data_IF_396852739462
#
_entry.id   IF_396852739462
#
_cell.length_a   1.000
_cell.length_b   1.000
_cell.length_c   1.000
_cell.angle_alpha   90.00
_cell.angle_beta   90.00
_cell.angle_gamma   90.00
#
_symmetry.space_group_name_H-M   'P 1'
#
loop_
_entity.id
_entity.type
_entity.pdbx_description
1 polymer ?
#
# COMPACT_ATOMS: atom_id res chain seq x y z
N UNK A 1 7.85 -2.26 -6.84
CA UNK A 1 7.15 -3.18 -6.22
C UNK A 1 5.51 -3.46 -6.53
N UNK A 2 4.71 -2.24 -6.14
CA UNK A 2 3.25 -2.81 -6.96
C UNK A 2 2.82 -3.36 -8.36
N UNK A 3 3.70 -2.92 -9.08
CA UNK A 3 3.75 -2.67 -10.85
C UNK A 3 3.82 -4.19 -11.41
N UNK A 4 4.64 -5.37 -10.42
CA UNK A 4 4.97 -6.87 -11.03
C UNK A 4 3.20 -7.39 -10.50
N UNK A 5 2.67 -7.55 -10.21
CA UNK A 5 1.02 -8.01 -9.52
C UNK A 5 0.07 -7.44 -10.85
N UNK A 6 -0.36 -8.17 -11.60
CA UNK A 6 -1.63 -8.08 -12.37
C UNK A 6 -2.82 -7.93 -11.73
N UNK A 7 -2.82 -7.74 -10.67
CA UNK A 7 -4.49 -7.68 -9.60
C UNK A 7 -5.02 -6.09 -10.14
N UNK A 8 -6.43 -5.90 -9.83
CA UNK A 8 -6.62 -4.52 -10.07
C UNK A 8 -6.05 -3.86 -8.65
N UNK A 9 -6.28 -4.14 -7.64
CA UNK A 9 -5.82 -2.94 -6.51
C UNK A 9 -4.42 -2.69 -6.62
N UNK A 10 -3.68 -3.57 -7.65
CA UNK A 10 -2.27 -3.08 -7.63
C UNK A 10 -1.95 -1.98 -8.99
N UNK A 11 -3.02 -2.18 -9.86
CA UNK A 11 -3.37 -1.11 -10.62
C UNK A 11 -4.00 0.21 -10.06
N UNK A 12 -4.92 0.25 -9.38
CA UNK A 12 -5.47 1.59 -8.37
C UNK A 12 -4.22 2.09 -7.38
N UNK A 13 -3.88 1.15 -7.16
CA UNK A 13 -2.46 1.84 -6.44
C UNK A 13 -1.30 2.45 -7.09
N UNK A 14 -1.14 1.96 -8.37
CA UNK A 14 -0.16 2.86 -9.59
C UNK A 14 -1.33 3.96 -9.63
N UNK A 15 -2.24 3.97 -10.00
CA UNK A 15 -3.09 5.05 -10.78
C UNK A 15 -2.91 6.74 -10.07
N UNK A 16 -3.03 5.59 -8.19
CA UNK A 16 -3.58 7.29 -7.50
C UNK A 16 -2.20 7.34 -7.16
N UNK A 17 -1.02 6.91 -6.74
CA UNK A 17 0.58 7.25 -6.70
C UNK A 17 0.87 8.20 -7.92
N UNK A 18 0.12 7.96 -9.57
CA UNK A 18 0.82 8.62 -10.28
C UNK A 18 0.13 9.57 -10.33
N UNK A 19 -1.52 9.97 -10.03
CA UNK A 19 -2.34 11.01 -10.10
C UNK A 19 -3.21 11.66 -9.43
N UNK A 20 -2.61 11.07 -8.04
CA UNK A 20 -2.88 11.84 -6.65
C UNK A 20 -2.26 12.24 -5.82
N UNK A 21 -0.92 11.44 -5.60
CA UNK A 21 -0.22 11.38 -4.81
C UNK A 21 0.76 12.74 -6.05
N UNK A 22 1.54 13.53 -4.74
CA UNK A 22 2.58 14.40 -5.32
C UNK A 22 3.35 13.41 -4.90
N UNK A 23 4.71 14.33 -5.04
CA UNK A 23 5.98 14.10 -4.47
C UNK A 23 6.35 13.39 -3.55
N UNK A 24 5.25 13.26 -2.81
CA UNK A 24 5.20 12.69 -0.99
C UNK A 24 3.37 12.26 -0.81
N UNK A 25 3.27 11.38 -0.55
CA UNK A 25 1.92 10.59 0.17
C UNK A 25 1.95 11.70 1.28
N UNK A 26 0.75 12.37 1.57
CA UNK A 26 0.30 12.76 2.94
C UNK A 26 -0.48 11.71 3.71
N UNK A 27 -0.68 11.82 4.83
CA UNK A 27 -1.35 10.76 5.65
C UNK A 27 -2.16 10.29 5.44
N UNK A 28 -3.85 10.73 4.75
CA UNK A 28 -4.77 10.38 4.02
C UNK A 28 -4.42 9.25 2.87
N UNK A 29 -3.41 10.04 1.61
CA UNK A 29 -2.72 8.96 1.27
C UNK A 29 -2.50 7.77 1.24
N UNK A 30 -1.66 7.46 2.97
CA UNK A 30 -0.87 6.58 3.21
C UNK A 30 -1.72 5.59 3.75
N UNK A 31 -3.15 6.09 4.41
CA UNK A 31 -4.27 5.25 5.19
C UNK A 31 -4.60 4.59 3.70
N UNK A 32 -5.08 5.27 2.55
CA UNK A 32 -5.99 4.71 1.52
C UNK A 32 -4.92 3.57 1.25
N UNK A 33 -3.26 3.52 0.63
CA UNK A 33 -2.42 2.99 0.09
C UNK A 33 -2.73 1.81 1.43
N UNK A 34 -2.49 1.71 2.11
CA UNK A 34 -2.34 0.66 3.19
C UNK A 34 -3.99 -0.14 3.14
N UNK A 35 -4.63 0.35 3.01
CA UNK A 35 -6.01 -0.14 3.14
C UNK A 35 -6.26 -0.45 1.68
N UNK A 36 -5.82 -0.17 0.66
CA UNK A 36 -6.04 -1.16 -0.51
C UNK A 36 -5.02 -2.06 -0.72
N UNK A 37 -3.68 -1.89 -0.12
CA UNK A 37 -2.63 -3.25 -0.14
C UNK A 37 -3.61 -4.30 0.53
N UNK A 38 -3.88 -3.65 1.94
CA UNK A 38 -4.81 -4.88 2.84
C UNK A 38 -5.64 -5.60 1.78
N UNK A 39 -6.47 -5.19 1.33
CA UNK A 39 -7.93 -5.36 0.29
C UNK A 39 -6.76 -6.71 -0.69
N UNK A 40 -5.93 -6.07 -1.29
CA UNK A 40 -5.50 -6.81 -2.30
C UNK A 40 -4.26 -8.51 -1.86
N UNK A 41 -4.12 -7.83 -0.57
CA UNK A 41 -3.62 -9.33 -0.22
C UNK A 41 -4.67 -10.23 0.47
N UNK A 42 -5.79 -9.71 0.79
CA UNK A 42 -7.37 -10.31 1.71
C UNK A 42 -7.47 -11.44 0.34
N UNK A 43 -7.77 -10.43 -0.65
CA UNK A 43 -8.22 -11.42 -2.15
C UNK A 43 -7.30 -11.92 -2.54
N UNK A 44 -6.10 -12.25 -2.65
CA UNK A 44 -4.90 -13.18 -3.44
C UNK A 44 -3.81 -13.98 -2.37
N UNK A 45 -3.52 -12.96 -1.45
CA UNK A 45 -3.11 -14.03 -0.60
C UNK A 45 -2.64 -15.17 -0.42
N UNK A 46 -2.33 -16.45 -0.82
CA UNK A 46 -1.94 -17.31 -0.48
C UNK A 46 -0.89 -18.04 0.32
N UNK A 47 -0.06 -17.29 0.52
CA UNK A 47 1.05 -17.58 1.68
C UNK A 47 2.46 -17.68 1.14
N UNK A 48 2.01 -17.64 -0.22
CA UNK A 48 3.54 -18.02 -1.12
C UNK A 48 4.58 -16.42 -1.03
N UNK A 49 5.66 -16.86 -1.28
CA UNK A 49 6.67 -15.87 -1.43
C UNK A 49 6.20 -15.23 -2.48
N UNK A 50 5.62 -14.58 -3.43
CA UNK A 50 4.77 -14.22 -4.29
C UNK A 50 4.31 -12.83 -3.80
N UNK A 51 3.89 -13.14 -2.41
CA UNK A 51 3.26 -11.76 -1.98
C UNK A 51 4.12 -11.28 -1.01
N UNK A 52 5.12 -11.60 -0.52
CA UNK A 52 6.27 -10.91 0.30
C UNK A 52 6.24 -10.01 0.29
N UNK A 53 6.76 -9.06 -0.76
CA UNK A 53 7.23 -8.15 -0.68
C UNK A 53 5.90 -7.00 -0.69
N UNK A 54 4.72 -7.28 -0.73
CA UNK A 54 3.12 -6.52 -0.64
C UNK A 54 2.91 -6.79 0.93
N UNK A 55 3.46 -7.54 1.50
CA UNK A 55 2.79 -8.06 2.93
C UNK A 55 4.35 -6.65 4.19
N UNK A 56 5.21 -6.77 3.20
CA UNK A 56 6.28 -5.94 3.62
C UNK A 56 5.74 -4.41 3.50
N UNK A 57 5.68 -4.01 2.40
CA UNK A 57 4.64 -2.96 1.73
C UNK A 57 3.88 -2.38 2.70
N UNK A 58 2.64 -3.43 2.73
CA UNK A 58 2.03 -3.21 3.90
C UNK A 58 2.43 -2.60 5.24
N UNK A 59 3.24 -3.59 5.86
CA UNK A 59 3.57 -2.93 7.45
C UNK A 59 4.10 -2.11 7.24
N UNK A 60 5.34 -1.18 6.08
CA UNK A 60 5.81 -0.36 6.02
C UNK A 60 4.95 0.91 6.07
N UNK A 61 3.84 0.76 5.44
CA UNK A 61 2.57 2.24 5.25
C UNK A 61 2.26 2.02 6.66
N UNK A 62 1.67 0.49 7.44
CA UNK A 62 1.24 0.59 9.06
C UNK A 62 1.99 1.55 9.88
N UNK A 63 3.45 1.34 9.74
CA UNK A 63 4.63 1.91 10.49
C UNK A 63 4.50 3.25 9.88
N UNK A 64 4.76 3.75 8.71
CA UNK A 64 4.57 5.32 8.42
C UNK A 64 3.06 5.88 8.72
N UNK A 65 2.41 5.57 8.80
CA UNK A 65 0.85 5.86 9.35
C UNK A 65 0.71 6.14 11.22
N UNK A 66 1.87 4.82 11.92
CA UNK A 66 1.87 5.10 13.24
C UNK A 66 2.59 6.24 13.79
N UNK A 67 3.71 6.42 13.39
CA UNK A 67 4.76 7.39 13.40
C UNK A 67 4.17 8.88 12.96
N UNK A 68 3.33 9.23 11.95
CA UNK A 68 2.59 10.69 12.13
C UNK A 68 1.96 11.08 12.82
N UNK A 69 1.30 9.55 13.66
CA UNK A 69 0.37 10.42 14.17
C UNK A 69 0.92 10.73 15.89
N UNK A 70 1.62 10.59 16.01
CA UNK A 70 2.26 11.10 17.62
C UNK A 70 2.45 12.83 17.44
N UNK A 71 1.50 13.25 18.44
CA UNK A 71 1.93 14.48 18.58
C UNK A 71 3.55 15.20 19.03
N UNK A 72 4.09 16.06 18.28
CA UNK A 72 5.22 16.87 18.57
C UNK A 72 4.59 17.59 20.24
#
# INVERSE_FOLDING_TARGET
MVRRYGFIECGEIYSFLDKVCGIYPDRCALIWLSEKTGECLKNHDNGSEYFRELRILKNELEYAISIRSRPV
#
